data_IF_765159157187
#
_entry.id   IF_765159157187
#
_cell.length_a   1.000
_cell.length_b   1.000
_cell.length_c   1.000
_cell.angle_alpha   90.00
_cell.angle_beta   90.00
_cell.angle_gamma   90.00
#
_symmetry.space_group_name_H-M   'P 1'
#
loop_
_entity.id
_entity.type
_entity.pdbx_description
1 polymer ?
#
# COMPACT_ATOMS: atom_id res chain seq x y z
N UNK A 1 25.57 11.30 4.28
CA UNK A 1 26.08 9.90 4.45
C UNK A 1 25.29 9.08 4.77
N UNK A 2 24.24 9.34 5.82
CA UNK A 2 23.02 8.54 5.98
C UNK A 2 22.75 8.01 4.71
N UNK A 3 22.41 8.67 3.99
CA UNK A 3 22.32 7.83 2.48
C UNK A 3 22.45 6.76 2.13
N UNK A 4 23.61 6.86 2.34
CA UNK A 4 24.56 5.50 2.29
C UNK A 4 24.15 4.05 3.01
N UNK A 5 23.49 4.35 3.68
CA UNK A 5 22.96 3.27 4.37
C UNK A 5 21.77 3.29 3.88
N UNK A 6 20.63 3.71 3.28
CA UNK A 6 19.36 3.36 2.87
C UNK A 6 19.54 2.51 1.63
N UNK A 7 18.05 1.94 1.35
CA UNK A 7 18.14 1.72 0.54
C UNK A 7 17.53 2.98 -0.55
N UNK A 8 18.21 2.61 -1.85
CA UNK A 8 17.95 4.03 -2.48
C UNK A 8 16.76 4.25 -3.52
N UNK A 9 15.83 5.24 -3.55
CA UNK A 9 15.15 5.38 -3.99
C UNK A 9 14.65 4.91 -5.12
N UNK A 10 13.91 4.22 -6.13
CA UNK A 10 13.18 3.79 -7.19
C UNK A 10 12.68 5.28 -7.91
N UNK A 11 12.17 6.02 -7.57
CA UNK A 11 11.58 7.36 -8.07
C UNK A 11 12.63 8.43 -8.10
N UNK A 12 12.41 9.24 -8.98
CA UNK A 12 13.59 10.03 -9.31
C UNK A 12 12.90 11.45 -9.54
N UNK A 13 11.08 11.59 -9.05
CA UNK A 13 10.52 12.23 -8.66
C UNK A 13 9.49 11.77 -7.83
N UNK A 14 9.43 12.61 -6.53
CA UNK A 14 8.65 12.28 -4.99
C UNK A 14 7.31 12.89 -5.13
N UNK A 15 6.12 12.50 -5.20
CA UNK A 15 4.99 13.32 -5.20
C UNK A 15 4.52 13.69 -3.66
N UNK A 16 4.47 12.22 -2.59
CA UNK A 16 4.02 12.27 -1.64
C UNK A 16 5.06 11.90 -0.72
N UNK A 17 4.81 12.20 0.17
CA UNK A 17 6.07 11.67 1.49
C UNK A 17 5.03 11.27 2.97
N UNK A 18 4.59 10.88 3.40
CA UNK A 18 3.49 10.48 4.28
C UNK A 18 4.42 9.50 5.62
N UNK A 19 3.75 9.76 7.15
CA UNK A 19 4.05 8.89 8.10
C UNK A 19 2.88 7.67 7.65
N UNK A 20 3.49 6.49 7.92
CA UNK A 20 2.82 5.18 7.80
C UNK A 20 2.95 4.16 8.75
N UNK A 21 2.35 3.19 8.65
CA UNK A 21 2.38 1.85 9.04
C UNK A 21 2.48 0.82 8.30
N UNK A 22 3.32 -0.20 8.42
CA UNK A 22 3.03 -1.22 7.37
C UNK A 22 2.61 -2.04 8.35
N UNK A 23 1.65 -3.05 7.89
CA UNK A 23 1.60 -4.46 8.94
C UNK A 23 1.85 -5.88 7.92
N UNK A 24 2.87 -5.74 7.25
CA UNK A 24 3.84 -6.81 6.68
C UNK A 24 4.91 -7.67 7.71
N UNK A 25 4.27 -8.73 8.17
CA UNK A 25 4.90 -9.44 9.26
C UNK A 25 4.36 -8.49 10.64
N UNK A 26 5.53 -8.19 11.18
CA UNK A 26 5.19 -7.85 12.36
C UNK A 26 4.84 -5.35 12.02
N UNK A 27 3.89 -5.35 12.94
CA UNK A 27 3.84 -3.88 12.31
C UNK A 27 4.57 -3.26 12.73
N UNK A 28 5.05 -2.32 11.56
CA UNK A 28 6.65 -1.52 11.45
C UNK A 28 6.07 -0.11 11.17
N UNK A 29 6.76 1.40 11.73
CA UNK A 29 6.16 2.40 11.83
C UNK A 29 7.48 2.98 10.76
N UNK A 30 6.97 4.14 9.69
CA UNK A 30 7.90 4.21 8.64
C UNK A 30 7.37 5.57 7.65
N UNK A 31 7.87 5.27 6.61
CA UNK A 31 7.14 6.34 5.64
C UNK A 31 6.76 5.99 4.63
N UNK A 32 5.72 6.57 3.90
CA UNK A 32 5.55 6.14 2.43
C UNK A 32 5.70 6.94 1.27
N UNK A 33 6.10 6.98 0.20
CA UNK A 33 6.72 7.42 -0.56
C UNK A 33 6.32 7.20 -2.24
N UNK A 34 5.43 7.94 -2.59
CA UNK A 34 5.05 8.08 -4.04
C UNK A 34 5.59 8.59 -5.22
N UNK A 35 5.77 8.22 -6.31
CA UNK A 35 7.22 9.22 -6.99
C UNK A 35 6.15 8.60 -8.42
N UNK A 36 7.23 9.19 -9.17
CA UNK A 36 7.09 8.58 -11.29
C UNK A 36 7.41 7.32 -11.28
N UNK A 37 8.32 6.94 -10.44
CA UNK A 37 8.91 5.11 -10.55
C UNK A 37 7.66 3.84 -9.50
N UNK A 38 7.36 4.42 -8.41
CA UNK A 38 6.90 3.18 -7.43
C UNK A 38 6.12 3.99 -6.45
N UNK A 39 5.90 2.99 -5.75
CA UNK A 39 5.27 3.08 -4.09
C UNK A 39 6.49 2.19 -3.57
N UNK A 40 6.69 3.33 -2.48
CA UNK A 40 7.97 2.71 -1.64
C UNK A 40 7.51 3.08 -0.04
N UNK A 41 7.97 1.93 0.59
CA UNK A 41 7.62 2.28 2.34
C UNK A 41 9.43 1.92 2.64
N UNK A 42 9.83 3.09 3.83
CA UNK A 42 10.90 2.88 4.36
C UNK A 42 10.57 2.86 6.10
N UNK A 43 11.07 1.50 6.62
CA UNK A 43 11.39 1.67 8.05
C UNK A 43 11.75 2.55 9.12
N UNK A 44 11.44 2.99 9.78
CA UNK A 44 12.54 4.57 10.42
C UNK A 44 13.24 3.96 11.67
N UNK A 45 13.40 2.32 11.83
CA UNK A 45 14.09 2.02 12.98
C UNK A 45 15.02 1.16 12.03
N UNK A 46 14.86 0.79 11.10
CA UNK A 46 15.93 -0.36 10.36
C UNK A 46 15.62 -0.59 9.05
N UNK A 47 17.04 0.67 8.81
CA UNK A 47 17.15 1.11 7.18
C UNK A 47 17.26 -0.18 6.03
N UNK A 48 17.39 -1.20 6.72
CA UNK A 48 17.62 -2.39 5.90
C UNK A 48 16.07 -3.05 5.63
N UNK A 49 15.40 -2.31 5.57
CA UNK A 49 13.71 -3.22 5.85
C UNK A 49 12.74 -2.26 5.27
N UNK A 50 12.20 -2.41 3.96
CA UNK A 50 11.75 -1.53 3.08
C UNK A 50 10.92 -1.87 1.55
N UNK A 51 10.48 -1.32 1.12
CA UNK A 51 9.49 -2.06 0.18
C UNK A 51 9.59 -1.43 -1.07
N UNK A 52 10.07 -2.12 -1.92
CA UNK A 52 9.44 -0.74 -3.39
C UNK A 52 9.02 -1.67 -4.19
N UNK A 53 7.63 -0.87 -4.69
CA UNK A 53 6.94 -1.59 -5.64
C UNK A 53 6.82 -0.47 -7.06
N UNK A 54 7.64 -1.34 -7.96
CA UNK A 54 7.33 -0.15 -9.10
C UNK A 54 6.47 -0.26 -9.71
N UNK A 55 5.74 0.41 -10.34
CA UNK A 55 4.02 0.39 -10.73
C UNK A 55 3.55 -0.29 -11.67
N UNK A 56 4.51 -1.18 -12.72
CA UNK A 56 4.35 -2.11 -13.28
C UNK A 56 3.98 -3.46 -12.96
N UNK A 57 3.99 -3.41 -11.61
CA UNK A 57 4.57 -4.48 -10.60
C UNK A 57 3.01 -4.40 -9.56
N UNK A 58 2.27 -3.25 -9.80
CA UNK A 58 0.79 -2.98 -8.89
C UNK A 58 0.41 -3.84 -9.78
N UNK A 59 -0.66 -4.78 -8.86
CA UNK A 59 -2.26 -5.06 -9.69
C UNK A 59 -3.11 -4.45 -9.69
N UNK A 60 -3.67 -4.47 -7.70
CA UNK A 60 -4.81 -3.51 -7.77
C UNK A 60 -4.36 -2.72 -6.48
N UNK A 61 -4.89 -1.51 -6.07
CA UNK A 61 -4.86 -1.11 -5.03
C UNK A 61 -6.41 -0.67 -4.12
N UNK A 62 -6.54 -1.52 -3.05
CA UNK A 62 -7.08 -1.79 -2.38
C UNK A 62 -7.85 -1.00 -0.99
N UNK A 63 -8.85 0.09 -0.96
CA UNK A 63 -8.67 0.98 0.56
C UNK A 63 -9.65 0.87 0.74
N UNK A 64 -9.91 -0.03 2.32
CA UNK A 64 -10.98 -0.02 3.13
C UNK A 64 -11.86 1.05 3.45
N UNK A 65 -12.85 1.59 3.42
CA UNK A 65 -13.46 3.21 3.24
C UNK A 65 -14.91 2.78 4.23
N UNK A 66 -14.60 3.70 5.07
CA UNK A 66 -15.57 4.15 6.11
C UNK A 66 -15.96 4.83 6.19
N UNK A 67 -17.09 5.54 7.33
CA UNK A 67 -18.01 6.81 6.99
C UNK A 67 -18.35 7.10 6.01
N UNK A 68 -18.67 6.68 4.55
CA UNK A 68 -19.18 7.25 3.60
C UNK A 68 -18.10 7.75 2.76
N UNK A 69 -16.81 6.88 3.10
CA UNK A 69 -15.81 7.82 2.37
C UNK A 69 -14.91 8.69 2.78
N UNK A 70 -15.41 8.91 4.70
CA UNK A 70 -14.48 10.38 4.92
C UNK A 70 -13.29 9.47 5.62
N UNK A 71 -13.19 8.29 5.69
CA UNK A 71 -12.02 7.29 6.53
C UNK A 71 -12.16 6.37 5.58
N UNK A 72 -10.27 6.17 5.43
CA UNK A 72 -9.46 5.40 5.27
C UNK A 72 -8.72 4.55 6.10
N UNK A 73 -9.30 3.75 6.98
CA UNK A 73 -8.05 3.43 7.66
C UNK A 73 -6.85 2.93 7.68
N UNK A 74 -7.42 1.56 6.06
CA UNK A 74 -5.90 1.13 5.95
C UNK A 74 -6.07 0.90 4.00
N UNK A 75 -5.15 0.38 3.29
CA UNK A 75 -5.39 0.37 1.83
C UNK A 75 -4.03 -0.61 2.07
N UNK A 76 -4.32 -1.23 0.68
CA UNK A 76 -3.64 -2.38 0.74
C UNK A 76 -2.98 -2.22 -0.93
N UNK A 77 -1.70 -2.62 -1.29
CA UNK A 77 -1.30 -2.55 -2.62
C UNK A 77 -0.98 -3.80 -2.99
N UNK A 78 -1.80 -4.39 -3.80
CA UNK A 78 -1.91 -6.19 -4.61
C UNK A 78 -0.88 -6.09 -5.67
N UNK A 79 0.17 -7.23 -5.66
CA UNK A 79 0.98 -7.11 -6.63
C UNK A 79 1.10 -8.34 -7.47
N UNK A 80 1.50 -8.18 -8.68
CA UNK A 80 1.35 -9.81 -9.44
C UNK A 80 1.77 -10.49 -8.89
N UNK A 81 2.93 -10.43 -8.52
CA UNK A 81 3.78 -11.83 -8.27
C UNK A 81 3.89 -11.74 -6.95
N UNK A 82 4.35 -10.72 -6.14
CA UNK A 82 4.94 -10.95 -4.60
C UNK A 82 4.38 -10.59 -3.71
N UNK A 83 2.73 -10.83 -3.87
CA UNK A 83 1.77 -10.91 -2.37
C UNK A 83 1.28 -9.39 -2.63
N UNK A 84 0.42 -9.13 -1.30
CA UNK A 84 -0.54 -8.04 -0.91
C UNK A 84 0.51 -7.55 0.39
N UNK A 85 0.30 -6.17 -0.20
CA UNK A 85 1.18 -5.07 1.34
C UNK A 85 0.46 -4.16 2.08
N UNK A 86 -0.09 -4.41 3.22
CA UNK A 86 -0.85 -3.97 3.63
C UNK A 86 -0.30 -2.05 4.39
N UNK A 87 -0.93 -0.93 4.53
CA UNK A 87 -0.62 -0.01 5.13
C UNK A 87 -1.49 0.90 5.72
N UNK A 88 -1.33 1.61 6.64
CA UNK A 88 -1.96 2.28 6.94
C UNK A 88 -1.20 4.09 7.01
N UNK A 89 -1.90 5.30 6.90
CA UNK A 89 -1.28 6.40 6.52
C UNK A 89 -1.61 7.71 6.67
N UNK A 90 -1.20 8.81 7.31
CA UNK A 90 -1.53 9.54 7.63
C UNK A 90 -2.01 10.29 6.20
N UNK A 91 -3.25 11.37 6.15
CA UNK A 91 -3.20 11.53 4.43
C UNK A 91 -3.51 10.40 3.18
N UNK A 92 -4.52 9.48 3.96
CA UNK A 92 -4.90 8.44 2.82
C UNK A 92 -5.18 9.01 1.69
N UNK A 93 -5.90 9.70 1.45
CA UNK A 93 -6.36 10.17 0.53
C UNK A 93 -5.60 10.69 -0.86
N UNK A 94 -4.63 11.85 0.04
CA UNK A 94 -3.83 12.29 -0.56
C UNK A 94 -2.67 10.70 -1.11
N UNK A 95 -2.27 10.36 -0.67
CA UNK A 95 -1.32 8.78 -1.09
C UNK A 95 -2.42 8.21 -2.21
N UNK A 96 -3.69 7.64 -1.74
CA UNK A 96 -4.29 7.39 -3.11
C UNK A 96 -4.35 7.80 -4.34
N UNK A 97 -4.71 9.91 -4.47
CA UNK A 97 -4.67 10.57 -5.44
C UNK A 97 -3.37 10.55 -6.04
N UNK A 98 -2.18 10.27 -5.54
CA UNK A 98 -1.10 10.28 -6.30
C UNK A 98 -0.80 9.24 -6.66
N UNK A 99 -1.01 8.18 -6.45
CA UNK A 99 -1.18 6.52 -6.82
C UNK A 99 -1.89 6.59 -8.06
N UNK A 100 -3.02 7.08 -8.33
CA UNK A 100 -4.14 7.40 -9.73
C UNK A 100 -3.48 8.17 -10.53
N UNK A 101 -2.18 8.86 -10.24
CA UNK A 101 -1.62 9.26 -11.69
C UNK A 101 -0.99 8.21 -12.52
N UNK A 102 -0.80 6.98 -11.85
CA UNK A 102 -0.36 5.98 -12.01
C UNK A 102 -0.37 4.65 -12.34
N UNK A 103 -2.04 4.42 -11.67
CA UNK A 103 -2.16 3.63 -11.93
C UNK A 103 -3.54 3.85 -11.83
N UNK A 104 -4.73 3.18 -13.16
CA UNK A 104 -5.59 3.80 -13.59
C UNK A 104 -6.76 3.23 -12.49
N UNK A 105 -7.66 4.43 -12.39
CA UNK A 105 -8.73 3.84 -11.50
C UNK A 105 -9.62 2.95 -11.55
N UNK A 106 -9.65 2.52 -12.34
CA UNK A 106 -10.61 1.37 -11.93
C UNK A 106 -9.93 -0.15 -11.82
N UNK A 107 -8.08 -0.14 -11.26
CA UNK A 107 -7.74 -0.77 -10.80
C UNK A 107 -7.34 -0.12 -9.02
N UNK A 108 -8.17 0.92 -8.62
CA UNK A 108 -8.11 1.39 -6.84
C UNK A 108 -10.05 1.26 -7.21
N UNK A 109 -9.83 0.45 -5.83
CA UNK A 109 -11.07 -0.41 -5.19
C UNK A 109 -11.50 -0.11 -4.14
N UNK A 110 -12.51 -0.07 -4.04
CA UNK A 110 -13.07 -0.26 -1.90
C UNK A 110 -13.31 -1.40 -1.75
N UNK A 111 -12.94 -2.04 -0.59
CA UNK A 111 -13.78 -2.83 -0.06
C UNK A 111 -13.31 -3.34 1.35
N UNK A 112 -14.35 -3.16 2.21
CA UNK A 112 -13.84 -3.72 3.63
C UNK A 112 -14.17 -4.74 3.77
N UNK A 113 -15.02 -5.71 2.71
CA UNK A 113 -14.75 -7.05 3.04
C UNK A 113 -13.50 -7.69 3.05
N UNK A 114 -12.72 -7.39 2.16
CA UNK A 114 -11.25 -7.81 1.76
C UNK A 114 -10.50 -7.43 3.07
N UNK A 115 -10.66 -6.59 4.06
CA UNK A 115 -10.14 -6.36 5.30
C UNK A 115 -10.32 -7.06 6.24
N UNK A 116 -11.71 -7.50 6.24
CA UNK A 116 -12.19 -8.46 6.81
C UNK A 116 -11.46 -9.84 6.99
N UNK A 117 -11.65 -9.99 5.72
CA UNK A 117 -11.54 -11.77 5.24
C UNK A 117 -9.52 -11.47 5.87
N UNK A 118 -8.52 -10.77 5.58
CA UNK A 118 -7.45 -10.34 5.70
C UNK A 118 -7.28 -10.68 7.14
N UNK A 119 -8.07 -10.19 8.26
CA UNK A 119 -7.90 -10.02 9.44
C UNK A 119 -8.38 -11.11 9.93
N UNK A 120 -9.48 -12.06 9.42
CA UNK A 120 -9.22 -13.42 10.21
C UNK A 120 -8.28 -14.07 9.88
N UNK A 121 -7.95 -13.63 8.51
CA UNK A 121 -6.99 -14.29 7.99
C UNK A 121 -6.41 -15.48 7.70
N UNK A 122 -6.55 -15.89 8.08
CA UNK A 122 -6.44 -17.52 7.99
C UNK A 122 -6.70 -17.89 7.03
N UNK A 123 -7.30 -17.33 6.57
CA UNK A 123 -8.55 -17.78 5.89
C UNK A 123 -8.69 -18.09 4.72
N UNK A 124 -8.54 -18.33 4.48
CA UNK A 124 -8.38 -18.98 3.35
C UNK A 124 -8.59 -18.18 1.99
N UNK A 125 -7.35 -18.16 1.28
CA UNK A 125 -7.82 -17.74 0.07
C UNK A 125 -9.00 -17.92 -0.66
N UNK A 126 -9.47 -18.41 -0.66
CA UNK A 126 -10.87 -18.87 -1.25
C UNK A 126 -11.76 -17.17 -1.17
N UNK A 127 -11.58 -16.59 0.00
CA UNK A 127 -12.89 -15.79 0.35
C UNK A 127 -11.91 -14.91 -0.06
N UNK A 128 -10.89 -14.53 -0.27
CA UNK A 128 -10.33 -13.52 -1.05
C UNK A 128 -10.42 -13.44 -2.58
N UNK A 129 -10.32 -14.75 -2.81
CA UNK A 129 -10.84 -14.58 -4.41
C UNK A 129 -12.32 -14.36 -4.45
N UNK A 130 -13.39 -14.34 -3.63
CA UNK A 130 -14.65 -13.99 -3.75
C UNK A 130 -14.87 -13.01 -3.33
N UNK A 131 -13.91 -11.73 -2.81
CA UNK A 131 -13.93 -10.81 -2.46
C UNK A 131 -13.99 -10.30 -3.97
N UNK A 132 -13.13 -10.60 -4.75
CA UNK A 132 -12.04 -10.01 -5.64
C UNK A 132 -13.47 -10.39 -6.71
N UNK A 133 -14.26 -11.47 -6.56
CA UNK A 133 -14.70 -11.39 -7.97
C UNK A 133 -16.44 -10.57 -8.02
N UNK A 134 -16.56 -9.35 -6.80
CA UNK A 134 -17.19 -8.87 -6.07
C UNK A 134 -17.44 -7.05 -6.76
N UNK A 135 -15.91 -7.40 -6.87
CA UNK A 135 -15.83 -5.85 -7.48
C UNK A 135 -16.34 -5.79 -8.70
#
# INVERSE_FOLDING_TARGET
IGGKLMAQSINTRVDVVVEATSYQGLTNYGKIMVGDKGFEFFNTRNVNDYIQIPWGEVDYVIASVMFKGKKIPRYAIQTKKNGTYSFASKEPKKVLRAINQYIPSERLVRSLSFFDVLKRNFMPSKKSVKIKKQK
#
